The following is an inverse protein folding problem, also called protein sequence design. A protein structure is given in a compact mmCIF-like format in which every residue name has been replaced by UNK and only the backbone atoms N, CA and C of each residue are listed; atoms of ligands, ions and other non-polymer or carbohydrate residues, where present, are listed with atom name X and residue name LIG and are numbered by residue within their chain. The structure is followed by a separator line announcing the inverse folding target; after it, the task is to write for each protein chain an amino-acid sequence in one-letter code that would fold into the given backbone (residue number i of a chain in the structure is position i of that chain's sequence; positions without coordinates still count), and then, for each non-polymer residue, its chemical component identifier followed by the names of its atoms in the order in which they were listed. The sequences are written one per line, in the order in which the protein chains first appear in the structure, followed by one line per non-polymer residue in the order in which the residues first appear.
data_IF_704796863694
#
_entry.id   IF_704796863694
#
_cell.length_a   1.000
_cell.length_b   1.000
_cell.length_c   1.000
_cell.angle_alpha   90.00
_cell.angle_beta   90.00
_cell.angle_gamma   90.00
#
_symmetry.space_group_name_H-M   'P 1'
#
loop_
_entity.id
_entity.type
_entity.pdbx_description
1 polymer ?
#
# COMPACT_ATOMS: atom_id res chain seq x y z
N UNK A 1 -2.55 19.16 4.16
CA UNK A 1 -2.29 18.86 2.85
C UNK A 1 -3.36 17.89 2.38
N UNK A 2 -4.28 18.70 1.63
CA UNK A 2 -5.74 17.87 1.04
C UNK A 2 -4.74 16.40 -0.09
N UNK A 3 -3.65 16.49 -0.37
CA UNK A 3 -3.00 15.82 -1.73
C UNK A 3 -3.32 14.26 -1.19
N UNK A 4 -3.18 14.18 0.31
CA UNK A 4 -2.89 12.62 0.80
C UNK A 4 -4.42 11.66 0.89
N UNK A 5 -5.48 12.71 0.70
CA UNK A 5 -6.50 11.38 1.33
C UNK A 5 -7.30 11.67 -0.17
N UNK A 6 -7.08 11.88 -1.36
CA UNK A 6 -7.69 11.93 -2.66
C UNK A 6 -6.67 11.33 -3.47
N UNK A 7 -5.66 10.64 -2.97
CA UNK A 7 -4.89 9.72 -3.74
C UNK A 7 -4.02 8.78 -2.54
N UNK A 8 -3.87 7.22 -3.99
CA UNK A 8 -4.34 7.30 -4.86
C UNK A 8 -6.07 6.57 -4.51
N UNK A 9 -7.01 7.82 -5.29
CA UNK A 9 -8.27 7.13 -5.82
C UNK A 9 -8.53 5.76 -5.91
N UNK A 10 -9.73 4.77 -5.69
CA UNK A 10 -9.83 3.33 -5.77
C UNK A 10 -9.79 3.34 -7.14
N UNK A 11 -10.59 4.13 -7.78
CA UNK A 11 -10.41 3.62 -9.47
C UNK A 11 -8.75 3.53 -10.03
N UNK A 12 -8.09 4.60 -9.65
CA UNK A 12 -6.52 4.38 -9.80
C UNK A 12 -6.29 2.82 -9.78
N UNK A 13 -6.26 2.24 -8.24
CA UNK A 13 -5.87 1.54 -8.29
C UNK A 13 -6.23 -0.13 -8.77
N UNK A 14 -7.98 -0.05 -9.38
CA UNK A 14 -8.59 -0.50 -10.01
C UNK A 14 -7.92 -0.79 -11.51
N UNK A 15 -7.34 0.41 -12.12
CA UNK A 15 -6.57 0.25 -13.53
C UNK A 15 -5.56 -0.18 -13.08
N UNK A 16 -4.45 0.31 -12.49
CA UNK A 16 -3.04 -0.41 -12.50
C UNK A 16 -3.45 -1.83 -11.87
N UNK A 17 -4.58 -2.40 -11.45
CA UNK A 17 -4.51 -4.00 -11.04
C UNK A 17 -4.63 -4.44 -12.61
N UNK A 18 -5.33 -3.53 -13.40
CA UNK A 18 -5.59 -4.28 -14.79
C UNK A 18 -4.37 -4.86 -15.37
N UNK A 19 -3.61 -3.57 -15.21
CA UNK A 19 -2.66 -3.34 -15.88
C UNK A 19 -1.35 -3.84 -15.55
N UNK A 20 -0.84 -3.70 -13.91
CA UNK A 20 0.38 -4.60 -13.67
C UNK A 20 0.05 -5.93 -12.78
N UNK A 21 -1.23 -6.43 -12.63
CA UNK A 21 -1.75 -7.51 -11.90
C UNK A 21 -1.87 -7.12 -10.33
N UNK A 22 -2.20 -8.11 -9.52
CA UNK A 22 -2.85 -8.42 -8.27
C UNK A 22 -2.23 -7.82 -7.06
N UNK A 23 -0.61 -7.68 -7.45
CA UNK A 23 0.17 -6.88 -6.91
C UNK A 23 1.29 -5.88 -7.75
N UNK A 24 1.52 -4.93 -7.20
CA UNK A 24 2.11 -3.96 -8.00
C UNK A 24 2.91 -2.62 -7.47
N UNK A 25 4.17 -2.11 -7.49
CA UNK A 25 4.68 -1.00 -6.96
C UNK A 25 4.81 0.07 -7.28
N UNK A 26 4.43 1.33 -6.66
CA UNK A 26 4.13 2.58 -7.54
C UNK A 26 5.59 3.79 -6.02
N UNK A 27 5.46 4.65 -6.84
CA UNK A 27 6.22 5.66 -5.98
C UNK A 27 5.17 6.94 -5.53
N UNK A 28 5.76 7.12 -3.83
CA UNK A 28 4.98 8.18 -3.48
C UNK A 28 5.85 8.79 -2.95
N UNK A 29 6.78 10.13 -3.89
CA UNK A 29 7.63 10.61 -3.43
C UNK A 29 8.87 9.71 -3.94
N UNK A 30 9.36 9.42 -2.34
CA UNK A 30 10.88 8.79 -2.24
C UNK A 30 10.76 7.76 -2.02
N UNK A 31 9.28 7.35 -2.21
CA UNK A 31 8.86 5.81 -0.84
C UNK A 31 8.54 4.73 -1.89
N UNK A 32 9.07 3.84 -2.21
CA UNK A 32 8.30 2.59 -2.94
C UNK A 32 7.28 2.18 -2.11
N UNK A 33 6.10 1.78 -2.66
CA UNK A 33 4.72 1.41 -1.87
C UNK A 33 4.71 0.11 -2.74
N UNK A 34 4.36 -1.13 -2.24
CA UNK A 34 3.75 -2.00 -2.62
C UNK A 34 2.67 -2.38 -2.31
N UNK A 35 1.91 -2.38 -3.46
CA UNK A 35 0.14 -2.47 -2.88
C UNK A 35 -0.66 -3.76 -3.27
N UNK A 36 -1.17 -4.03 -2.44
CA UNK A 36 -1.86 -6.13 -2.84
C UNK A 36 -3.62 -5.61 -3.41
N UNK A 37 -3.39 -5.98 -4.16
CA UNK A 37 -5.32 -5.54 -5.01
C UNK A 37 -6.34 -6.76 -5.06
N UNK A 38 -5.91 -7.96 -4.45
CA UNK A 38 -6.57 -8.94 -4.37
C UNK A 38 -7.58 -9.04 -3.28
N UNK A 39 -8.70 -9.40 -2.94
CA UNK A 39 -9.27 -9.99 -1.69
C UNK A 39 -8.72 -10.85 -0.96
N UNK A 40 -8.54 -12.11 -2.07
CA UNK A 40 -7.65 -13.38 -1.14
C UNK A 40 -6.33 -13.21 -0.83
N UNK A 41 -5.76 -12.89 -2.00
CA UNK A 41 -4.24 -12.29 -1.39
C UNK A 41 -3.80 -11.55 -0.34
N UNK A 42 -4.84 -10.87 0.24
CA UNK A 42 -5.40 -9.37 1.21
C UNK A 42 -5.39 -10.23 2.33
N UNK A 43 -6.49 -11.06 2.12
CA UNK A 43 -6.53 -11.95 3.11
C UNK A 43 -5.55 -13.10 3.68
N UNK A 44 -4.75 -13.68 2.81
CA UNK A 44 -3.30 -14.53 3.03
C UNK A 44 -2.78 -13.69 3.91
N UNK A 45 -2.05 -12.54 3.04
CA UNK A 45 -0.72 -11.73 3.75
C UNK A 45 -0.98 -11.03 4.61
N UNK A 46 -2.12 -10.71 5.06
CA UNK A 46 -2.19 -9.44 6.17
C UNK A 46 -3.18 -10.11 7.31
N UNK A 47 -4.03 -10.76 7.06
CA UNK A 47 -4.70 -12.16 8.27
C UNK A 47 -4.03 -12.86 8.14
N UNK A 48 -3.74 -14.05 7.68
CA UNK A 48 -3.36 -14.81 8.41
C UNK A 48 -1.70 -15.24 8.19
N UNK A 49 -0.85 -14.22 7.43
CA UNK A 49 0.35 -14.01 7.75
C UNK A 49 0.93 -12.88 8.06
N UNK A 50 0.04 -12.12 8.82
CA UNK A 50 -0.12 -10.67 9.52
C UNK A 50 1.27 -10.13 10.14
N UNK A 51 1.91 -11.12 10.74
CA UNK A 51 3.33 -11.30 11.82
C UNK A 51 4.52 -10.88 10.81
N UNK A 52 4.16 -11.75 9.29
CA UNK A 52 5.40 -11.14 8.43
C UNK A 52 5.97 -9.95 7.73
N UNK A 53 4.72 -8.99 8.03
CA UNK A 53 4.47 -7.33 7.50
C UNK A 53 3.99 -6.64 8.58
N UNK A 54 4.04 -6.88 9.62
CA UNK A 54 3.89 -6.01 11.03
C UNK A 54 4.89 -5.11 11.20
N UNK A 55 6.27 -5.68 10.89
CA UNK A 55 7.36 -4.58 10.93
C UNK A 55 7.37 -3.19 9.50
N UNK A 56 6.41 -3.84 8.56
CA UNK A 56 6.13 -2.51 7.80
C UNK A 56 5.26 -1.66 7.33
N UNK A 57 5.38 -0.64 8.78
CA UNK A 57 4.79 0.33 8.67
C UNK A 57 4.82 1.55 7.83
N UNK A 58 4.01 2.33 7.05
CA UNK A 58 4.21 2.95 5.87
C UNK A 58 4.45 4.23 6.39
N UNK A 59 3.90 4.53 7.35
CA UNK A 59 4.19 5.84 8.19
C UNK A 59 4.91 5.71 9.50
N UNK A 60 5.57 4.54 9.59
CA UNK A 60 6.85 4.37 11.25
C UNK A 60 7.56 5.02 11.47
N UNK A 61 8.03 5.73 9.52
CA UNK A 61 9.68 6.77 9.58
C UNK A 61 8.80 8.14 9.92
N UNK A 62 8.07 8.12 9.36
CA UNK A 62 7.31 9.60 9.49
C UNK A 62 6.68 9.95 10.32
N UNK A 63 6.35 9.37 11.07
CA UNK A 63 5.70 9.16 12.70
C UNK A 63 6.69 9.61 13.64
N UNK A 64 8.02 8.78 13.73
CA UNK A 64 9.62 9.18 14.27
C UNK A 64 9.87 10.12 13.77
N UNK A 65 9.77 10.99 12.71
CA UNK A 65 10.42 12.48 12.36
C UNK A 65 9.45 13.45 13.00
N UNK A 66 8.24 13.47 13.19
CA UNK A 66 7.34 14.18 13.98
C UNK A 66 6.59 13.73 15.57
N UNK A 67 7.61 12.84 15.90
CA UNK A 67 7.53 12.44 17.30
C UNK A 67 8.78 13.14 18.15
#
# INVERSE_FOLDING_TARGET
IPLLLSFPGIELMHKWKKEYGAIYTYWLGPYPIVTVNEINLVQRMFVQNGDNYADRSPLGSLSEKYR
#
